data_IF_508554484204
#
_entry.id   IF_508554484204
#
_cell.length_a   1.000
_cell.length_b   1.000
_cell.length_c   1.000
_cell.angle_alpha   90.00
_cell.angle_beta   90.00
_cell.angle_gamma   90.00
#
_symmetry.space_group_name_H-M   'P 1'
#
loop_
_entity.id
_entity.type
_entity.pdbx_description
1 polymer ?
#
# COMPACT_ATOMS: atom_id res chain seq x y z
N UNK A 1 -37.56 15.97 16.62
CA UNK A 1 -37.89 14.67 17.34
C UNK A 1 -36.13 13.98 16.63
N UNK A 2 -35.33 13.35 17.70
CA UNK A 2 -34.02 12.56 17.14
C UNK A 2 -34.17 11.28 17.88
N UNK A 3 -33.77 10.22 16.83
CA UNK A 3 -34.33 9.24 17.49
C UNK A 3 -33.08 8.84 18.38
N UNK A 4 -33.27 8.00 19.74
CA UNK A 4 -32.33 7.24 20.46
C UNK A 4 -31.47 5.93 19.91
N UNK A 5 -30.11 6.12 20.21
CA UNK A 5 -29.40 4.98 19.59
C UNK A 5 -29.00 4.45 20.67
N UNK A 6 -29.77 4.08 21.32
CA UNK A 6 -29.52 3.03 22.88
C UNK A 6 -29.59 1.57 22.45
N UNK A 7 -29.11 1.06 21.34
CA UNK A 7 -29.22 -0.53 21.27
C UNK A 7 -28.29 -1.49 20.11
N UNK A 8 -27.11 -1.27 20.92
CA UNK A 8 -26.48 -2.06 20.20
C UNK A 8 -25.73 -2.83 21.45
N UNK A 9 -26.39 -3.76 21.87
CA UNK A 9 -25.47 -5.18 22.52
C UNK A 9 -24.41 -5.57 21.88
N UNK A 10 -23.40 -5.75 22.40
CA UNK A 10 -22.00 -6.39 22.20
C UNK A 10 -22.14 -7.78 21.66
N UNK A 11 -21.66 -8.62 20.80
CA UNK A 11 -21.97 -10.30 20.70
C UNK A 11 -20.62 -11.12 21.50
N UNK A 12 -20.69 -11.29 22.91
CA UNK A 12 -19.89 -12.04 23.67
C UNK A 12 -18.82 -12.83 22.50
N UNK A 13 -17.53 -12.52 22.20
CA UNK A 13 -16.52 -13.05 21.47
C UNK A 13 -16.52 -14.38 21.95
N UNK A 14 -15.62 -15.46 20.71
CA UNK A 14 -15.64 -16.91 21.43
C UNK A 14 -14.53 -17.03 22.34
N UNK A 15 -14.30 -17.87 22.75
CA UNK A 15 -13.54 -18.42 24.32
C UNK A 15 -12.21 -18.49 23.50
N UNK A 16 -11.09 -18.18 24.12
CA UNK A 16 -9.71 -18.46 23.96
C UNK A 16 -9.23 -19.77 24.28
N UNK A 17 -9.84 -20.92 24.24
CA UNK A 17 -10.23 -22.61 23.64
C UNK A 17 -9.90 -22.89 22.86
N UNK A 18 -10.42 -22.58 21.44
CA UNK A 18 -11.19 -23.23 20.13
C UNK A 18 -9.77 -22.55 19.20
N UNK A 19 -8.73 -22.34 19.69
CA UNK A 19 -7.87 -21.95 18.42
C UNK A 19 -6.98 -22.95 18.07
N UNK A 20 -6.89 -24.11 17.78
CA UNK A 20 -6.74 -25.13 17.34
C UNK A 20 -5.23 -24.88 16.82
N UNK A 21 -4.37 -25.67 17.48
CA UNK A 21 -2.47 -24.97 16.90
C UNK A 21 -2.24 -25.80 15.47
N UNK A 22 -2.32 -24.55 14.83
CA UNK A 22 -1.63 -24.50 13.42
C UNK A 22 -0.25 -24.66 13.48
N UNK A 23 -0.07 -26.02 13.41
CA UNK A 23 1.53 -26.42 12.93
C UNK A 23 1.90 -25.81 11.53
N UNK A 24 2.65 -25.04 11.48
CA UNK A 24 3.86 -24.62 9.98
C UNK A 24 4.66 -25.57 9.61
N UNK A 25 4.21 -26.09 8.63
CA UNK A 25 5.41 -27.20 8.24
C UNK A 25 6.81 -26.78 8.32
N UNK A 26 7.43 -27.15 8.77
CA UNK A 26 8.97 -27.29 9.12
C UNK A 26 9.46 -27.47 7.68
N UNK A 27 10.24 -26.28 7.08
CA UNK A 27 11.21 -26.69 6.13
C UNK A 27 12.44 -26.76 6.71
N UNK A 28 12.82 -28.51 6.38
CA UNK A 28 14.38 -28.89 6.54
C UNK A 28 14.80 -27.89 5.16
N UNK A 29 15.86 -27.32 5.86
CA UNK A 29 16.96 -26.89 4.74
C UNK A 29 17.54 -27.88 4.31
N UNK A 30 17.22 -27.89 3.14
CA UNK A 30 18.08 -28.75 1.71
C UNK A 30 19.54 -28.05 1.71
N UNK A 31 20.53 -29.25 2.14
CA UNK A 31 21.82 -28.81 1.44
C UNK A 31 21.73 -28.24 0.21
N UNK A 32 21.09 -26.77 -0.22
CA UNK A 32 21.81 -25.90 -1.37
C UNK A 32 22.98 -25.40 -1.08
N UNK A 33 23.61 -26.40 -1.95
CA UNK A 33 25.22 -25.71 -2.71
C UNK A 33 25.13 -24.47 -2.82
N UNK A 34 25.83 -23.27 -2.17
CA UNK A 34 25.84 -22.18 -2.09
C UNK A 34 26.07 -21.84 -3.39
N UNK A 35 25.52 -20.53 -4.15
CA UNK A 35 26.08 -20.16 -5.49
C UNK A 35 27.26 -19.68 -4.69
N UNK A 36 28.02 -19.50 -6.13
CA UNK A 36 29.14 -18.90 -6.02
C UNK A 36 28.83 -17.64 -5.97
N UNK A 37 30.33 -17.40 -5.17
CA UNK A 37 30.28 -15.70 -4.72
C UNK A 37 30.41 -14.85 -6.04
N UNK A 38 29.21 -14.12 -6.16
CA UNK A 38 29.64 -12.88 -7.22
C UNK A 38 30.31 -11.75 -6.58
N UNK A 39 31.51 -11.11 -7.37
CA UNK A 39 32.01 -10.20 -7.04
C UNK A 39 31.52 -9.08 -6.26
N UNK A 40 31.68 -8.91 -5.07
CA UNK A 40 30.87 -7.63 -3.92
C UNK A 40 30.99 -6.48 -4.77
N UNK A 41 29.71 -6.14 -5.03
CA UNK A 41 29.02 -4.84 -5.63
C UNK A 41 29.33 -3.27 -5.07
N UNK A 42 30.11 -2.67 -5.32
CA UNK A 42 30.76 -1.62 -4.53
C UNK A 42 29.68 -0.63 -3.31
N UNK A 43 29.17 -1.04 -3.11
CA UNK A 43 27.73 -0.37 -2.03
C UNK A 43 27.12 -1.59 -0.88
N UNK A 44 28.01 -2.29 -0.51
CA UNK A 44 27.99 -2.64 0.90
C UNK A 44 28.01 -1.88 2.31
N UNK A 45 26.79 -1.62 2.62
CA UNK A 45 27.19 -0.80 3.60
C UNK A 45 27.13 -1.82 4.98
N UNK A 46 27.89 -2.39 5.30
CA UNK A 46 28.31 -3.24 6.73
C UNK A 46 26.93 -2.57 7.95
N UNK A 47 27.28 -2.00 8.52
CA UNK A 47 26.21 -1.18 9.33
C UNK A 47 24.47 -1.33 9.01
N UNK A 48 24.35 -1.21 7.86
CA UNK A 48 22.75 -1.21 7.31
C UNK A 48 22.30 -2.70 7.59
N UNK A 49 23.10 -3.87 7.17
CA UNK A 49 22.93 -5.12 7.24
C UNK A 49 22.91 -5.63 8.61
N UNK A 50 23.92 -5.17 9.47
CA UNK A 50 23.89 -5.83 10.38
C UNK A 50 22.34 -4.74 11.37
N UNK A 51 21.85 -4.05 10.96
CA UNK A 51 20.79 -3.28 11.66
C UNK A 51 19.82 -4.22 11.03
N UNK A 52 19.24 -4.44 10.14
CA UNK A 52 18.40 -5.48 9.74
C UNK A 52 18.70 -7.02 10.35
N UNK A 53 19.67 -7.82 10.47
CA UNK A 53 20.01 -8.63 11.05
C UNK A 53 19.30 -8.41 12.73
N UNK A 54 19.99 -7.14 13.12
CA UNK A 54 19.15 -6.90 14.36
C UNK A 54 17.57 -7.27 14.57
N UNK A 55 16.73 -6.97 13.65
CA UNK A 55 15.71 -6.87 13.43
C UNK A 55 15.06 -8.03 13.04
N UNK A 56 15.44 -8.86 12.25
CA UNK A 56 15.09 -10.13 11.93
C UNK A 56 15.18 -11.21 13.21
N UNK A 57 16.21 -10.76 14.30
CA UNK A 57 16.38 -11.85 14.81
C UNK A 57 15.52 -11.50 15.93
N UNK A 58 15.03 -9.91 16.69
CA UNK A 58 13.70 -9.67 17.83
C UNK A 58 12.13 -9.62 17.08
N UNK A 59 12.30 -10.17 15.42
CA UNK A 59 11.52 -10.20 14.98
C UNK A 59 10.96 -12.14 14.86
N UNK A 60 11.69 -12.43 15.42
CA UNK A 60 11.39 -14.52 15.59
C UNK A 60 10.90 -14.83 16.41
N UNK A 61 10.97 -13.98 17.73
CA UNK A 61 10.26 -14.49 18.95
C UNK A 61 9.62 -13.27 19.61
N UNK A 62 8.19 -13.76 20.18
CA UNK A 62 7.38 -12.74 21.12
C UNK A 62 8.02 -12.27 22.40
N UNK A 63 9.37 -12.67 22.76
CA UNK A 63 10.23 -12.37 23.97
C UNK A 63 11.12 -11.11 23.38
N UNK A 64 11.49 -10.29 24.10
CA UNK A 64 12.52 -9.74 24.73
C UNK A 64 13.68 -10.57 24.88
N UNK A 65 14.86 -9.75 24.23
CA UNK A 65 16.45 -10.58 24.56
C UNK A 65 17.12 -9.66 25.13
N UNK A 66 18.13 -10.09 25.38
CA UNK A 66 19.22 -9.69 26.23
C UNK A 66 20.25 -8.94 25.26
N UNK A 67 20.84 -7.95 25.51
CA UNK A 67 21.79 -7.51 24.76
C UNK A 67 23.48 -8.65 23.90
N UNK A 68 23.45 -9.38 24.84
CA UNK A 68 24.44 -10.93 24.81
C UNK A 68 24.03 -11.87 24.08
N UNK A 69 22.42 -12.06 23.68
CA UNK A 69 21.68 -13.24 22.99
C UNK A 69 21.54 -12.15 21.74
N UNK A 70 21.47 -10.95 21.80
CA UNK A 70 21.25 -10.49 20.08
C UNK A 70 22.50 -10.53 19.78
N UNK A 71 24.02 -9.87 20.14
CA UNK A 71 25.13 -9.54 19.72
C UNK A 71 25.69 -11.31 19.53
N UNK A 72 25.35 -12.41 20.09
CA UNK A 72 25.49 -13.82 19.40
C UNK A 72 25.04 -14.52 18.40
N UNK A 73 23.57 -14.09 18.02
CA UNK A 73 22.82 -14.38 17.19
C UNK A 73 22.77 -13.27 16.20
N UNK A 74 23.57 -12.26 16.15
CA UNK A 74 23.95 -11.36 15.06
C UNK A 74 25.46 -11.69 14.74
N UNK A 75 26.02 -12.09 15.27
CA UNK A 75 27.82 -12.18 15.29
C UNK A 75 28.27 -11.04 15.40
N UNK A 76 27.69 -10.28 16.11
CA UNK A 76 28.74 -8.84 16.42
C UNK A 76 28.98 -9.19 18.00
N UNK A 77 30.30 -8.46 18.21
CA UNK A 77 30.87 -7.74 19.29
C UNK A 77 29.97 -7.38 20.05
N UNK A 78 29.69 -7.25 21.56
CA UNK A 78 28.67 -6.82 22.40
C UNK A 78 28.74 -4.98 22.57
N UNK A 79 29.69 -4.76 22.01
CA UNK A 79 29.61 -2.79 21.59
C UNK A 79 29.08 -2.31 20.88
N UNK A 80 29.44 -2.95 19.76
CA UNK A 80 28.43 -2.89 18.80
C UNK A 80 27.20 -2.57 18.22
N UNK A 81 26.89 -4.63 18.70
CA UNK A 81 25.03 -4.65 19.16
C UNK A 81 24.80 -3.57 19.63
N UNK A 82 25.74 -2.45 21.24
CA UNK A 82 25.15 -1.80 22.05
C UNK A 82 24.45 -0.65 21.42
N UNK A 83 25.53 0.04 20.75
CA UNK A 83 25.66 0.91 19.74
C UNK A 83 24.61 0.53 18.80
N UNK A 84 24.24 -0.19 17.91
CA UNK A 84 23.17 -0.42 16.80
C UNK A 84 21.74 -0.12 17.64
N UNK A 85 21.56 -0.96 18.85
CA UNK A 85 20.60 -0.96 19.38
C UNK A 85 19.76 0.01 19.94
N UNK A 86 21.13 1.06 20.24
CA UNK A 86 20.83 2.30 20.84
C UNK A 86 20.44 3.17 20.32
N UNK A 87 20.73 3.57 18.77
CA UNK A 87 19.88 4.29 17.78
C UNK A 87 18.69 3.48 17.61
N UNK A 88 18.60 2.48 16.96
CA UNK A 88 17.32 2.06 16.84
C UNK A 88 16.63 2.03 17.30
N UNK A 89 16.85 1.93 18.69
CA UNK A 89 15.52 2.58 20.55
C UNK A 89 15.59 4.05 20.54
N UNK A 90 16.39 4.89 19.86
CA UNK A 90 16.38 6.63 19.97
C UNK A 90 15.34 6.77 18.91
N UNK A 91 15.75 5.97 17.86
CA UNK A 91 14.93 6.30 16.48
C UNK A 91 13.28 5.21 16.72
N UNK A 92 13.20 4.77 17.71
CA UNK A 92 11.98 4.17 18.17
C UNK A 92 11.08 2.85 17.19
N UNK A 93 12.32 2.45 16.55
CA UNK A 93 12.31 1.08 15.71
C UNK A 93 12.81 -0.47 16.84
N UNK A 94 13.14 0.05 18.14
CA UNK A 94 13.63 -1.08 19.09
C UNK A 94 13.08 -0.36 20.29
N UNK A 95 12.29 -1.34 21.34
CA UNK A 95 11.76 -1.00 22.38
C UNK A 95 13.21 -1.55 23.40
N UNK A 96 13.45 -0.56 24.51
CA UNK A 96 14.21 -1.50 25.83
C UNK A 96 13.24 -1.17 26.89
N UNK A 97 12.58 -2.51 27.58
CA UNK A 97 12.37 -2.69 28.62
C UNK A 97 13.49 -2.03 29.68
N UNK A 98 12.81 -1.33 30.54
CA UNK A 98 13.29 -0.52 31.37
C UNK A 98 13.81 -1.52 32.66
N UNK A 99 12.43 -2.16 33.22
CA UNK A 99 12.52 -3.27 34.05
C UNK A 99 13.73 -4.12 33.86
N UNK A 100 13.87 -4.83 32.92
CA UNK A 100 14.22 -6.21 32.07
C UNK A 100 16.05 -5.82 31.63
N UNK A 101 16.18 -4.61 31.03
CA UNK A 101 16.90 -4.29 30.22
C UNK A 101 17.18 -5.23 29.06
N UNK A 102 15.57 -5.78 28.59
CA UNK A 102 15.75 -6.65 27.63
C UNK A 102 15.73 -5.08 26.72
N UNK A 103 15.40 -6.28 25.23
CA UNK A 103 15.28 -5.30 23.69
C UNK A 103 13.75 -6.04 23.22
N UNK A 104 13.11 -5.72 22.59
CA UNK A 104 12.37 -5.83 21.49
C UNK A 104 11.85 -4.82 20.67
N UNK A 105 10.79 -5.54 19.27
CA UNK A 105 10.76 -4.87 18.33
C UNK A 105 9.75 -3.67 19.16
N UNK A 106 10.18 -1.85 18.67
CA UNK A 106 9.51 -0.37 18.54
C UNK A 106 8.57 -0.89 17.85
N UNK A 107 7.27 0.35 18.31
CA UNK A 107 6.07 0.58 17.67
C UNK A 107 6.44 1.30 16.69
N UNK A 108 7.26 1.60 16.70
CA UNK A 108 7.50 2.57 14.92
C UNK A 108 7.39 1.36 13.85
N UNK A 109 8.01 0.21 13.71
CA UNK A 109 7.75 -0.91 12.88
C UNK A 109 6.19 -1.40 12.62
N UNK A 110 5.61 -1.49 14.17
CA UNK A 110 4.20 -1.49 14.03
C UNK A 110 3.56 -0.54 12.89
N UNK A 111 3.92 0.92 13.65
CA UNK A 111 2.72 1.59 12.34
C UNK A 111 3.48 1.66 11.01
N UNK A 112 4.82 1.10 10.67
CA UNK A 112 5.08 0.98 9.42
C UNK A 112 4.45 -0.75 8.73
N UNK A 113 4.76 -1.27 9.02
CA UNK A 113 3.67 -2.12 8.84
C UNK A 113 1.98 -2.49 8.73
N UNK A 114 1.58 -1.39 9.92
CA UNK A 114 -0.23 -1.66 10.03
C UNK A 114 -0.81 -0.66 8.53
N UNK A 115 0.22 0.02 8.09
CA UNK A 115 -0.21 0.44 6.54
C UNK A 115 -0.76 -0.18 5.62
N UNK A 116 -0.03 -1.27 5.36
CA UNK A 116 -0.26 -3.00 4.50
C UNK A 116 -1.44 -3.46 4.45
N UNK A 117 -1.21 -3.84 6.27
CA UNK A 117 -2.42 -4.92 6.98
C UNK A 117 -3.75 -3.93 6.76
N UNK A 118 -3.44 -2.80 7.18
CA UNK A 118 -4.89 -1.69 7.43
C UNK A 118 -5.55 -1.35 5.71
N UNK A 119 -4.52 -1.51 4.80
CA UNK A 119 -5.51 -1.37 3.80
C UNK A 119 -5.90 -2.71 3.35
N UNK A 120 -5.35 -3.75 3.07
CA UNK A 120 -6.30 -5.08 3.29
C UNK A 120 -7.37 -5.39 3.70
N UNK A 121 -7.43 -4.92 4.69
CA UNK A 121 -8.17 -4.93 5.93
C UNK A 121 -9.59 -3.79 5.24
N UNK A 122 -9.34 -2.63 5.07
CA UNK A 122 -10.26 -1.81 4.75
C UNK A 122 -10.65 -2.46 3.07
N UNK A 123 -9.75 -2.79 2.15
CA UNK A 123 -10.26 -3.50 0.91
C UNK A 123 -11.43 -4.58 1.20
N UNK A 124 -10.94 -5.46 2.02
CA UNK A 124 -11.48 -6.42 2.29
C UNK A 124 -13.20 -6.12 3.21
N UNK A 125 -13.65 -5.17 3.98
CA UNK A 125 -14.71 -4.36 4.75
C UNK A 125 -15.30 -4.13 3.09
N UNK A 126 -14.54 -3.13 2.60
CA UNK A 126 -15.08 -2.26 1.73
C UNK A 126 -15.81 -3.53 0.42
N UNK A 127 -15.27 -4.59 0.58
CA UNK A 127 -15.72 -5.70 -0.52
C UNK A 127 -17.25 -6.15 -1.11
N UNK A 128 -17.94 -6.07 0.42
CA UNK A 128 -19.61 -6.20 -0.67
C UNK A 128 -19.46 -4.74 -1.77
N UNK A 129 -19.62 -3.35 -0.88
CA UNK A 129 -19.99 -2.35 -1.44
C UNK A 129 -19.35 -2.27 -2.77
N UNK A 130 -18.51 -2.53 -3.10
CA UNK A 130 -17.25 -2.71 -4.52
C UNK A 130 -17.48 -3.46 -4.96
N UNK A 131 -18.29 -4.71 -4.90
CA UNK A 131 -19.66 -5.33 -5.84
C UNK A 131 -20.48 -5.13 -6.31
N UNK A 132 -21.06 -4.44 -5.03
CA UNK A 132 -22.42 -3.85 -5.36
C UNK A 132 -22.05 -2.68 -6.54
N UNK A 133 -21.26 -1.57 -6.32
CA UNK A 133 -20.67 -1.14 -7.57
C UNK A 133 -20.23 -1.60 -8.84
N UNK A 134 -19.81 -3.23 -8.89
CA UNK A 134 -19.29 -3.75 -10.06
C UNK A 134 -20.73 -4.12 -10.39
N UNK A 135 -21.46 -4.12 -10.18
CA UNK A 135 -23.19 -5.13 -10.71
C UNK A 135 -23.50 -4.09 -10.63
N UNK A 136 -24.07 -2.69 -10.49
CA UNK A 136 -24.91 -1.39 -10.43
C UNK A 136 -24.15 -0.72 -11.92
N UNK A 137 -22.76 -0.88 -11.91
CA UNK A 137 -22.05 -0.33 -13.57
C UNK A 137 -22.13 -0.99 -14.62
N UNK A 138 -21.90 -2.70 -14.02
CA UNK A 138 -21.44 -3.55 -14.86
C UNK A 138 -20.29 -3.62 -15.30
N UNK A 139 -19.32 -2.56 -14.56
CA UNK A 139 -17.82 -2.56 -15.24
C UNK A 139 -16.96 -3.07 -14.24
N UNK A 140 -15.75 -3.29 -14.42
CA UNK A 140 -14.77 -3.32 -13.84
C UNK A 140 -14.11 -2.54 -12.49
N UNK A 141 -14.34 -3.00 -11.15
CA UNK A 141 -13.71 -1.89 -10.05
C UNK A 141 -12.56 -2.16 -9.44
N UNK A 142 -11.54 -1.42 -9.15
CA UNK A 142 -10.58 -1.43 -8.83
C UNK A 142 -10.17 -0.65 -7.53
N UNK A 143 -9.58 -0.90 -6.20
CA UNK A 143 -9.10 0.26 -5.26
C UNK A 143 -7.53 -0.23 -5.40
N UNK A 144 -7.02 1.16 -5.58
CA UNK A 144 -5.89 1.49 -5.91
C UNK A 144 -5.29 2.24 -4.36
N UNK A 145 -3.83 2.24 -4.08
CA UNK A 145 -3.03 2.99 -3.20
C UNK A 145 -1.52 3.72 -4.01
N UNK A 146 -1.28 4.79 -3.25
CA UNK A 146 -0.56 5.64 -3.74
C UNK A 146 0.67 4.75 -3.42
N UNK A 147 2.06 4.99 -4.80
CA UNK A 147 2.91 5.02 -4.03
C UNK A 147 4.07 5.59 -4.82
N UNK A 148 4.72 6.81 -4.36
CA UNK A 148 5.27 7.74 -5.42
C UNK A 148 4.54 8.07 -6.39
N UNK A 149 5.53 7.79 -7.55
CA UNK A 149 4.71 8.30 -8.98
C UNK A 149 3.93 7.00 -9.58
N UNK A 150 3.59 6.28 -9.04
CA UNK A 150 2.56 5.02 -9.26
C UNK A 150 1.45 4.64 -7.82
N UNK A 151 0.35 4.00 -8.75
CA UNK A 151 -0.21 3.45 -7.88
C UNK A 151 -0.40 1.68 -8.09
N UNK A 152 -0.57 1.36 -7.04
CA UNK A 152 -0.84 0.01 -6.65
C UNK A 152 -1.95 -0.66 -6.32
N UNK A 153 -2.08 -1.68 -7.39
CA UNK A 153 -4.11 -2.59 -7.43
C UNK A 153 -4.09 -3.02 -5.95
N UNK A 154 -4.78 -2.94 -4.98
CA UNK A 154 -5.15 -3.43 -3.91
C UNK A 154 -6.15 -4.09 -3.81
N UNK A 155 -7.15 -3.96 -4.59
CA UNK A 155 -8.42 -5.00 -4.63
C UNK A 155 -8.65 -4.59 -6.01
N UNK A 156 -9.94 -5.83 -6.83
CA UNK A 156 -10.33 -5.75 -8.54
C UNK A 156 -11.79 -6.91 -7.94
N UNK A 157 -12.77 -5.92 -8.44
CA UNK A 157 -13.71 -6.49 -8.92
C UNK A 157 -14.05 -6.95 -9.96
N UNK A 158 -13.91 -8.25 -10.94
CA UNK A 158 -14.27 -7.72 -12.05
C UNK A 158 -15.27 -7.73 -12.90
N UNK A 159 -15.83 -7.02 -14.10
CA UNK A 159 -16.83 -6.91 -14.76
C UNK A 159 -17.74 -8.51 -14.89
N UNK A 160 -18.74 -8.60 -14.49
CA UNK A 160 -19.66 -9.83 -15.08
C UNK A 160 -19.07 -10.12 -16.47
N UNK A 161 -19.08 -8.96 -17.13
CA UNK A 161 -19.31 -8.71 -19.31
C UNK A 161 -17.43 -9.50 -19.40
N UNK A 162 -17.18 -10.16 -20.76
CA UNK A 162 -16.72 -11.06 -21.28
C UNK A 162 -15.56 -9.68 -21.43
N UNK A 163 -15.19 -8.66 -21.49
CA UNK A 163 -14.25 -7.98 -21.52
C UNK A 163 -13.32 -7.91 -20.22
N UNK A 164 -12.21 -7.96 -20.43
CA UNK A 164 -11.46 -8.15 -18.95
C UNK A 164 -10.25 -7.08 -19.63
N UNK A 165 -9.82 -6.06 -18.18
CA UNK A 165 -9.05 -5.21 -18.42
C UNK A 165 -7.46 -6.20 -17.96
N UNK A 166 -6.36 -5.68 -18.49
CA UNK A 166 -5.43 -5.97 -18.29
C UNK A 166 -4.37 -6.17 -16.89
N UNK A 167 -5.27 -6.24 -16.27
CA UNK A 167 -4.94 -5.80 -14.74
C UNK A 167 -5.12 -6.95 -13.50
N UNK A 168 -4.33 -6.83 -11.71
CA UNK A 168 -4.58 -7.92 -11.65
C UNK A 168 -3.77 -6.94 -10.02
N UNK A 169 -4.33 -8.00 -8.87
CA UNK A 169 -3.77 -6.93 -7.51
C UNK A 169 -2.66 -7.34 -7.80
N UNK A 170 -1.98 -6.13 -6.79
CA UNK A 170 -0.35 -5.88 -6.97
C UNK A 170 0.19 -5.96 -8.42
N UNK A 171 -0.42 -5.27 -9.03
CA UNK A 171 0.51 -4.34 -10.18
C UNK A 171 0.27 -2.79 -10.20
N UNK A 172 1.53 -2.18 -10.62
CA UNK A 172 1.75 -1.17 -9.89
C UNK A 172 1.69 -0.23 -11.60
N UNK A 173 1.34 0.73 -11.78
CA UNK A 173 0.35 1.38 -12.88
C UNK A 173 1.20 2.92 -12.66
N UNK A 174 1.40 3.66 -13.54
CA UNK A 174 1.84 4.79 -13.54
C UNK A 174 0.50 5.90 -13.17
N UNK A 175 0.81 6.66 -11.72
CA UNK A 175 -0.22 7.58 -11.48
C UNK A 175 -0.63 8.50 -12.40
N UNK A 176 -0.01 9.38 -12.99
CA UNK A 176 -0.02 10.20 -14.31
C UNK A 176 -1.16 9.58 -15.40
N UNK A 177 -1.05 8.27 -15.23
CA UNK A 177 -1.59 7.86 -17.21
C UNK A 177 -3.08 7.17 -16.20
N UNK A 178 -3.31 6.76 -15.34
CA UNK A 178 -4.45 6.39 -14.58
C UNK A 178 -5.60 7.20 -13.89
N UNK A 179 -6.90 7.03 -14.21
CA UNK A 179 -7.76 7.81 -12.93
C UNK A 179 -7.65 7.79 -11.72
N UNK A 180 -7.09 6.39 -11.14
CA UNK A 180 -6.88 6.02 -9.62
C UNK A 180 -5.59 7.34 -9.59
N UNK A 181 -5.16 7.27 -9.83
CA UNK A 181 -3.42 8.11 -9.79
C UNK A 181 -3.92 9.58 -9.48
N UNK A 182 -4.68 10.12 -10.91
CA UNK A 182 -4.73 11.65 -11.15
C UNK A 182 -5.96 11.79 -9.67
N UNK A 183 -6.92 11.08 -9.60
CA UNK A 183 -7.64 11.28 -8.29
C UNK A 183 -7.10 11.56 -6.91
N UNK A 184 -6.26 10.62 -6.97
CA UNK A 184 -5.23 10.82 -5.56
C UNK A 184 -4.20 11.58 -5.61
N UNK A 185 -3.64 11.99 -6.90
CA UNK A 185 -2.82 13.45 -6.89
C UNK A 185 -4.06 14.60 -7.03
N UNK A 186 -5.12 14.87 -7.62
CA UNK A 186 -6.06 15.70 -6.98
C UNK A 186 -6.21 16.32 -5.72
N UNK A 187 -6.12 15.15 -4.89
CA UNK A 187 -6.38 15.32 -3.40
C UNK A 187 -4.98 15.75 -2.98
N UNK A 188 -4.24 16.67 -3.37
CA UNK A 188 -2.17 16.63 -2.94
C UNK A 188 -2.89 18.50 -3.17
N UNK A 189 -1.86 19.37 -2.05
CA UNK A 189 -1.60 20.09 -3.01
C UNK A 189 -0.70 20.20 -4.44
N UNK A 190 -0.83 21.34 -5.05
CA UNK A 190 0.13 21.33 -6.43
C UNK A 190 1.91 21.55 -6.34
N UNK A 191 2.06 21.86 -5.15
CA UNK A 191 3.50 21.96 -4.84
C UNK A 191 3.97 20.54 -4.39
N UNK A 192 3.19 19.40 -3.82
CA UNK A 192 3.52 18.51 -3.49
C UNK A 192 3.54 17.56 -4.94
N UNK A 193 2.59 17.92 -5.73
CA UNK A 193 2.32 17.36 -6.94
C UNK A 193 3.95 17.13 -7.73
N UNK A 194 3.99 18.79 -7.77
CA UNK A 194 5.12 19.26 -8.81
C UNK A 194 6.56 18.39 -7.97
N UNK A 195 6.54 17.91 -6.71
CA UNK A 195 7.58 17.45 -5.73
C UNK A 195 8.13 16.11 -6.81
N UNK A 196 6.84 15.48 -6.58
CA UNK A 196 6.43 13.94 -6.81
C UNK A 196 7.19 13.63 -8.05
N UNK A 197 6.64 14.73 -9.15
CA UNK A 197 7.16 14.42 -10.70
C UNK A 197 8.68 15.11 -10.89
N UNK A 198 9.16 16.29 -10.30
CA UNK A 198 10.45 17.23 -10.59
C UNK A 198 11.46 16.41 -10.92
N UNK A 199 12.13 14.89 -10.65
CA UNK A 199 12.72 14.27 -11.26
C UNK A 199 12.41 12.78 -12.08
N UNK A 200 10.98 12.89 -12.61
CA UNK A 200 10.44 11.73 -12.94
C UNK A 200 10.07 11.91 -14.36
N UNK A 201 10.40 11.06 -15.44
CA UNK A 201 9.99 10.88 -16.45
C UNK A 201 8.69 10.32 -17.03
N UNK A 202 7.69 11.49 -17.15
CA UNK A 202 6.44 10.70 -17.35
C UNK A 202 6.17 9.67 -18.67
N UNK A 203 6.21 8.23 -18.50
CA UNK A 203 6.54 7.00 -19.75
C UNK A 203 4.88 7.51 -20.50
N UNK A 204 5.11 7.39 -21.71
CA UNK A 204 3.89 7.87 -22.63
C UNK A 204 3.39 6.37 -23.27
N UNK A 205 2.52 5.77 -22.90
CA UNK A 205 1.53 4.11 -22.62
C UNK A 205 1.09 4.71 -24.05
N UNK A 206 0.44 5.61 -24.13
CA UNK A 206 -0.66 5.99 -25.67
C UNK A 206 -0.13 6.95 -26.27
N UNK A 207 -1.05 7.34 -27.53
CA UNK A 207 -0.59 8.42 -27.79
C UNK A 207 -1.65 9.64 -27.13
N UNK A 208 -2.75 9.45 -26.76
CA UNK A 208 -3.05 9.77 -25.24
C UNK A 208 -2.55 10.36 -24.13
N UNK A 209 -1.80 9.58 -24.11
CA UNK A 209 -1.09 9.75 -22.19
C UNK A 209 -0.56 11.13 -21.85
N UNK A 210 -1.11 11.79 -21.32
CA UNK A 210 -0.25 13.23 -20.52
C UNK A 210 1.11 12.73 -19.78
N UNK A 211 2.16 13.54 -20.78
CA UNK A 211 3.13 13.49 -20.69
C UNK A 211 4.19 14.56 -19.99
N UNK A 212 3.26 15.74 -19.69
CA UNK A 212 4.19 17.29 -19.02
C UNK A 212 3.45 17.34 -17.66
N UNK A 213 3.93 18.21 -16.90
CA UNK A 213 3.49 18.36 -15.73
C UNK A 213 2.45 19.49 -15.37
N UNK A 214 2.33 20.56 -16.91
CA UNK A 214 1.91 21.24 -16.86
C UNK A 214 0.43 21.22 -17.33
N UNK A 215 -0.19 19.61 -18.63
CA UNK A 215 -0.90 19.29 -18.68
C UNK A 215 -1.93 18.54 -17.52
N UNK A 216 -0.76 17.97 -16.73
CA UNK A 216 -1.46 17.19 -15.79
C UNK A 216 -2.09 18.16 -14.56
N UNK A 217 -1.35 19.03 -13.85
CA UNK A 217 -1.61 20.16 -13.09
C UNK A 217 -3.22 20.58 -13.94
N UNK A 218 -3.29 20.70 -14.91
CA UNK A 218 -4.73 20.98 -15.95
C UNK A 218 -5.62 19.74 -15.39
N UNK A 219 -5.32 19.25 -16.10
CA UNK A 219 -6.37 18.06 -15.62
C UNK A 219 -6.65 17.68 -14.43
N UNK A 220 -5.85 17.47 -13.25
CA UNK A 220 -5.99 17.71 -11.64
C UNK A 220 -6.63 18.73 -11.17
N UNK A 221 -6.79 19.93 -11.63
CA UNK A 221 -7.30 21.43 -11.23
C UNK A 221 -8.71 20.87 -12.09
N UNK A 222 -9.38 20.35 -12.85
CA UNK A 222 -10.60 20.00 -13.31
C UNK A 222 -11.03 19.18 -12.15
N UNK A 223 -9.68 18.16 -12.58
CA UNK A 223 -10.41 16.50 -11.51
C UNK A 223 -10.71 17.33 -9.54
N UNK A 224 -10.03 18.47 -9.05
CA UNK A 224 -10.53 18.98 -8.18
C UNK A 224 -12.00 19.57 -7.94
N UNK A 225 -12.23 20.03 -9.20
CA UNK A 225 -13.30 21.56 -8.88
C UNK A 225 -15.07 19.81 -9.10
N UNK A 226 -14.75 18.86 -9.79
CA UNK A 226 -15.98 18.12 -10.08
C UNK A 226 -15.41 16.73 -8.61
N UNK A 227 -14.56 16.28 -8.41
CA UNK A 227 -14.18 15.77 -7.09
C UNK A 227 -14.03 13.84 -7.95
N UNK A 228 -13.92 14.05 -9.12
CA UNK A 228 -13.19 12.88 -9.60
C UNK A 228 -12.23 13.09 -10.66
N UNK A 229 -11.67 11.88 -11.27
CA UNK A 229 -10.90 11.80 -12.03
C UNK A 229 -11.14 11.16 -13.13
N UNK A 230 -10.77 11.58 -14.41
CA UNK A 230 -10.81 10.99 -15.89
C UNK A 230 -9.42 10.04 -16.44
N UNK A 231 -9.36 9.02 -16.64
CA UNK A 231 -8.07 8.56 -17.87
C UNK A 231 -9.03 7.78 -19.18
N UNK A 232 -9.02 8.13 -20.41
CA UNK A 232 -9.85 8.24 -21.83
C UNK A 232 -8.85 7.68 -22.56
N UNK A 233 -8.42 6.41 -22.54
CA UNK A 233 -7.34 6.09 -23.21
C UNK A 233 -6.15 6.33 -23.25
N UNK A 234 -5.13 6.39 -21.89
CA UNK A 234 -4.13 7.10 -21.73
C UNK A 234 -3.47 5.85 -21.43
N UNK A 235 -3.93 4.78 -20.36
CA UNK A 235 -2.46 3.75 -20.02
C UNK A 235 -2.42 2.44 -21.11
N UNK A 236 -3.84 2.22 -21.22
CA UNK A 236 -4.68 1.23 -22.25
C UNK A 236 -5.63 1.93 -23.56
N UNK A 237 -5.35 1.60 -24.68
CA UNK A 237 -6.05 1.93 -26.17
C UNK A 237 -7.53 1.38 -25.46
N UNK A 238 -8.54 2.24 -26.18
CA UNK A 238 -9.77 2.01 -26.07
C UNK A 238 -10.09 1.52 -24.81
N UNK A 239 -9.76 1.85 -23.19
CA UNK A 239 -10.09 1.72 -21.84
C UNK A 239 -10.58 2.84 -21.49
N UNK A 240 -11.50 3.26 -20.92
CA UNK A 240 -11.73 4.67 -20.37
C UNK A 240 -12.06 3.87 -18.65
N UNK A 241 -11.42 4.95 -17.58
CA UNK A 241 -11.87 4.88 -16.32
C UNK A 241 -12.28 6.50 -15.53
N UNK A 242 -13.17 6.02 -14.50
CA UNK A 242 -13.33 7.44 -13.86
C UNK A 242 -12.97 6.94 -12.24
N UNK A 243 -12.49 7.82 -11.63
CA UNK A 243 -11.97 7.14 -9.97
C UNK A 243 -11.96 8.39 -8.74
N UNK A 244 -12.86 8.09 -8.32
CA UNK A 244 -12.84 8.86 -6.57
C UNK A 244 -11.68 8.85 -5.83
N UNK A 245 -10.57 9.66 -4.87
CA UNK A 245 -10.28 9.54 -4.27
C UNK A 245 -11.04 9.39 -2.63
N UNK A 246 -10.85 8.31 -1.82
CA UNK A 246 -10.82 8.06 -0.44
C UNK A 246 -9.97 8.88 0.78
N UNK A 247 -10.94 10.00 0.86
CA UNK A 247 -9.94 10.57 1.46
C UNK A 247 -10.23 10.57 3.15
N UNK A 248 -9.48 10.42 4.02
CA UNK A 248 -9.39 10.10 5.78
C UNK A 248 -9.63 12.19 6.31
N UNK A 249 -9.98 11.37 7.51
CA UNK A 249 -9.97 12.90 7.83
C UNK A 249 -9.33 14.21 7.72
N UNK A 250 -8.13 13.82 7.68
CA UNK A 250 -7.75 15.30 7.25
C UNK A 250 -7.62 15.60 5.86
N UNK A 251 -8.85 14.81 5.19
CA UNK A 251 -8.45 15.60 3.71
C UNK A 251 -7.48 14.70 2.72
N UNK A 252 -6.58 13.75 3.33
CA UNK A 252 -5.46 13.02 2.62
C UNK A 252 -6.17 12.23 1.20
N UNK A 253 -5.78 11.84 0.31
CA UNK A 253 -6.32 10.91 -0.75
C UNK A 253 -5.02 10.04 -1.13
N UNK A 254 -4.37 9.30 -0.28
CA UNK A 254 -3.56 7.66 -0.57
C UNK A 254 -4.47 6.45 -0.74
N UNK A 255 -5.71 6.47 -1.33
CA UNK A 255 -6.11 5.66 -1.78
C UNK A 255 -7.63 5.96 -2.51
N UNK A 256 -7.74 5.39 -3.93
CA UNK A 256 -9.23 5.88 -4.60
C UNK A 256 -9.59 4.42 -5.41
N UNK A 257 -10.82 4.79 -5.34
CA UNK A 257 -11.43 3.56 -6.00
C UNK A 257 -12.12 4.36 -8.09
N UNK A 258 -12.13 2.72 -8.72
CA UNK A 258 -12.13 3.16 -10.00
C UNK A 258 -13.28 2.34 -10.75
N UNK A 259 -14.24 2.77 -11.74
CA UNK A 259 -14.66 2.14 -12.49
C UNK A 259 -14.47 2.22 -14.07
N UNK A 260 -14.00 1.07 -14.69
CA UNK A 260 -13.33 0.98 -15.98
C UNK A 260 -13.28 0.15 -16.69
N UNK A 261 -13.61 -0.08 -17.98
CA UNK A 261 -14.53 -0.77 -19.06
C UNK A 261 -14.08 -0.10 -20.49
N UNK A 262 -14.50 -0.16 -21.33
CA UNK A 262 -14.45 -0.83 -22.66
C UNK A 262 -14.84 1.02 -23.09
N UNK A 263 -13.96 1.56 -24.07
CA UNK A 263 -14.31 3.10 -24.35
C UNK A 263 -15.86 3.28 -25.18
N UNK A 264 -16.29 1.84 -25.39
CA UNK A 264 -17.22 2.14 -26.19
C UNK A 264 -18.67 2.06 -25.36
N UNK A 265 -18.38 1.82 -24.08
CA UNK A 265 -19.45 1.54 -23.03
C UNK A 265 -19.18 2.70 -22.30
N UNK A 266 -18.03 2.93 -21.84
CA UNK A 266 -17.21 4.03 -20.97
C UNK A 266 -17.84 5.07 -21.61
N UNK A 267 -18.68 6.01 -22.22
CA UNK A 267 -19.30 7.26 -22.87
C UNK A 267 -18.90 8.41 -21.71
N UNK A 268 -18.89 9.76 -22.18
CA UNK A 268 -18.59 10.79 -21.43
C UNK A 268 -19.85 10.69 -20.16
N UNK A 269 -20.91 10.77 -20.85
CA UNK A 269 -21.99 10.65 -19.97
C UNK A 269 -21.65 9.44 -18.69
N UNK A 270 -21.37 8.39 -19.11
CA UNK A 270 -21.02 7.63 -18.18
C UNK A 270 -19.86 8.06 -17.24
N UNK A 271 -19.30 8.24 -17.76
CA UNK A 271 -17.79 8.70 -16.72
C UNK A 271 -18.04 9.55 -15.62
N UNK A 272 -19.05 10.70 -16.17
CA UNK A 272 -19.78 11.71 -15.22
C UNK A 272 -20.88 11.17 -14.25
N UNK A 273 -21.64 10.28 -14.80
CA UNK A 273 -22.21 9.75 -13.86
C UNK A 273 -21.78 8.87 -12.93
N UNK A 274 -21.08 8.22 -12.88
CA UNK A 274 -20.56 7.19 -11.75
C UNK A 274 -19.04 8.11 -11.27
N UNK A 275 -18.65 9.61 -11.95
CA UNK A 275 -17.60 9.84 -10.71
C UNK A 275 -18.64 10.65 -9.61
N UNK A 276 -19.70 11.29 -10.12
CA UNK A 276 -20.57 11.71 -8.94
C UNK A 276 -21.26 10.30 -8.09
#
# INVERSE_FOLDING_TARGET
MVPDISILARPAGPSPAALGSVEWPMIRPGKARGPRAEPMTRYENQSIDRVFRIMEVLGRSPYYYRLAEIARRCELAPPTAFRLLSVMARLGYVNKDSASGRYGLGSRLYRLAHRETHLRSLVRLAQPRLQHLSAQTGETVHVGAFDGTQVVIRGRIAAPSRFRLPTRVGMRLDAHATALGKAMLAARPPAEVADIFTNHVMASHTSRTVCSLADLESELAEARKRGYATSCGELFDGVHCVAAPVLNSLGHGNIAVSVGGPAAQMTPRRLEKFGR
#
